data_IF_349338772162
#
_entry.id   IF_349338772162
#
_cell.length_a   1.000
_cell.length_b   1.000
_cell.length_c   1.000
_cell.angle_alpha   90.00
_cell.angle_beta   90.00
_cell.angle_gamma   90.00
#
_symmetry.space_group_name_H-M   'P 1'
#
loop_
_entity.id
_entity.type
_entity.pdbx_description
1 polymer ?
#
# COMPACT_ATOMS: atom_id res chain seq x y z
N UNK A 1 -3.62 11.15 -13.31
CA UNK A 1 -4.55 12.62 -12.65
C UNK A 1 -5.23 13.31 -13.90
N UNK A 2 -3.88 14.24 -14.76
CA UNK A 2 -4.13 15.45 -15.67
C UNK A 2 -4.50 14.48 -16.91
N UNK A 3 -4.51 13.25 -17.57
CA UNK A 3 -4.91 12.89 -18.79
C UNK A 3 -6.32 12.28 -18.04
N UNK A 4 -6.60 11.87 -17.28
CA UNK A 4 -8.19 11.70 -16.96
C UNK A 4 -9.14 12.84 -17.45
N UNK A 5 -8.40 14.10 -16.67
CA UNK A 5 -9.04 15.47 -16.51
C UNK A 5 -9.45 15.75 -18.53
N UNK A 6 -8.75 15.56 -19.20
CA UNK A 6 -8.59 15.53 -20.35
C UNK A 6 -9.59 14.75 -21.23
N UNK A 7 -9.77 13.65 -20.26
CA UNK A 7 -10.23 11.92 -21.49
C UNK A 7 -11.64 12.69 -20.78
N UNK A 8 -12.26 13.20 -19.66
CA UNK A 8 -13.42 13.46 -19.50
C UNK A 8 -14.01 14.71 -19.53
N UNK A 9 -12.89 15.34 -20.05
CA UNK A 9 -13.72 16.62 -21.02
C UNK A 9 -14.11 16.36 -22.32
N UNK A 10 -13.19 15.29 -22.97
CA UNK A 10 -13.43 15.17 -24.26
C UNK A 10 -14.01 14.36 -24.90
N UNK A 11 -15.05 13.50 -23.49
CA UNK A 11 -15.91 12.33 -23.86
C UNK A 11 -17.40 13.23 -23.14
N UNK A 12 -17.23 14.59 -22.89
CA UNK A 12 -18.27 15.52 -22.94
C UNK A 12 -18.37 15.41 -21.58
N UNK A 13 -17.85 15.41 -20.44
CA UNK A 13 -18.27 15.54 -18.70
C UNK A 13 -18.57 17.18 -18.51
N UNK A 14 -19.53 17.37 -18.20
CA UNK A 14 -19.85 18.97 -18.16
C UNK A 14 -18.44 19.68 -17.29
N UNK A 15 -18.28 20.80 -17.75
CA UNK A 15 -17.11 22.16 -16.80
C UNK A 15 -17.95 22.00 -15.26
N UNK A 16 -16.80 21.48 -14.20
CA UNK A 16 -17.18 21.43 -12.68
C UNK A 16 -17.59 20.57 -12.22
N UNK A 17 -17.98 19.81 -13.15
CA UNK A 17 -18.38 18.27 -12.27
C UNK A 17 -17.14 17.56 -11.70
N UNK A 18 -15.99 17.36 -12.63
CA UNK A 18 -14.65 16.56 -12.25
C UNK A 18 -13.85 17.92 -11.77
N UNK A 19 -13.65 18.14 -10.76
CA UNK A 19 -12.15 19.18 -10.60
C UNK A 19 -10.92 18.55 -10.18
N UNK A 20 -10.25 18.29 -10.68
CA UNK A 20 -8.54 17.84 -10.53
C UNK A 20 -7.50 18.93 -9.99
N UNK A 21 -7.22 18.79 -8.74
CA UNK A 21 -6.42 19.50 -8.46
C UNK A 21 -5.06 18.66 -7.30
N UNK A 22 -3.90 19.46 -8.23
CA UNK A 22 -2.87 18.68 -7.71
C UNK A 22 -1.81 19.46 -6.66
N UNK A 23 -1.12 18.96 -5.22
CA UNK A 23 -0.71 19.23 -4.64
C UNK A 23 -0.31 18.36 -3.40
N UNK A 24 0.35 18.95 -2.46
CA UNK A 24 0.99 18.00 -1.66
C UNK A 24 -0.46 18.09 -0.30
N UNK A 25 -0.22 16.95 0.43
CA UNK A 25 -1.47 16.33 1.06
C UNK A 25 -1.44 17.81 2.13
N UNK A 26 -0.31 18.37 2.75
CA UNK A 26 -0.15 19.32 3.67
C UNK A 26 -0.78 20.70 3.09
N UNK A 27 -0.67 20.40 1.77
CA UNK A 27 -0.91 21.94 1.52
C UNK A 27 -2.75 21.96 1.19
N UNK A 28 -2.63 21.17 -0.41
CA UNK A 28 -4.13 21.00 -1.31
C UNK A 28 -5.09 20.21 -0.16
N UNK A 29 -4.63 18.76 0.15
CA UNK A 29 -5.39 17.98 0.62
C UNK A 29 -5.92 18.28 2.22
N UNK A 30 -4.98 19.41 2.88
CA UNK A 30 -5.42 20.03 4.24
C UNK A 30 -6.45 20.97 3.97
N UNK A 31 -6.40 21.54 2.96
CA UNK A 31 -7.36 22.49 2.71
C UNK A 31 -8.71 21.79 2.10
N UNK A 32 -8.87 20.97 1.20
CA UNK A 32 -9.72 20.46 1.22
C UNK A 32 -10.69 19.85 2.06
N UNK A 33 -10.36 19.33 3.07
CA UNK A 33 -10.13 18.75 4.13
C UNK A 33 -11.12 19.85 5.58
N UNK A 34 -10.55 20.78 5.03
CA UNK A 34 -11.20 22.02 5.62
C UNK A 34 -12.59 22.88 5.53
N UNK A 35 -12.39 22.44 3.78
CA UNK A 35 -13.37 23.41 3.56
C UNK A 35 -14.82 23.48 3.74
N UNK A 36 -15.73 24.44 4.23
CA UNK A 36 -16.99 24.10 4.92
C UNK A 36 -17.91 23.78 3.61
N UNK A 37 -18.02 23.93 2.34
CA UNK A 37 -18.66 23.54 1.36
C UNK A 37 -18.25 21.80 0.86
N UNK A 38 -17.37 21.41 0.95
CA UNK A 38 -17.03 20.30 0.75
C UNK A 38 -17.94 19.43 2.04
N UNK A 39 -18.57 18.45 1.49
CA UNK A 39 -19.63 17.72 2.66
C UNK A 39 -18.76 16.29 2.39
N UNK A 40 -18.45 15.57 2.04
CA UNK A 40 -18.19 14.40 1.84
C UNK A 40 -16.84 14.43 1.51
N UNK A 41 -15.69 13.19 1.62
CA UNK A 41 -14.26 13.19 2.31
C UNK A 41 -14.07 11.33 1.55
N UNK A 42 -13.46 11.29 0.62
CA UNK A 42 -12.97 10.02 0.80
C UNK A 42 -11.96 9.66 0.22
N UNK A 43 -11.22 9.30 1.26
CA UNK A 43 -9.50 8.91 1.29
C UNK A 43 -9.19 7.12 1.45
N UNK A 44 -7.84 7.05 0.58
CA UNK A 44 -6.80 6.03 0.52
C UNK A 44 -5.55 6.34 1.08
N UNK A 45 -5.30 6.04 2.40
CA UNK A 45 -3.53 6.27 2.94
C UNK A 45 -3.39 5.54 3.94
N UNK A 46 -2.48 6.75 5.17
CA UNK A 46 -2.05 6.07 5.84
C UNK A 46 -2.74 5.97 7.05
N UNK A 47 -3.12 5.24 8.04
CA UNK A 47 -3.90 5.78 9.40
C UNK A 47 -3.71 6.48 10.08
N UNK A 48 -2.52 7.32 10.07
CA UNK A 48 -2.38 8.46 10.94
C UNK A 48 -3.25 9.89 10.25
N UNK A 49 -2.74 9.81 8.26
CA UNK A 49 -3.89 10.78 8.00
C UNK A 49 -4.62 10.54 8.13
N UNK A 50 -5.60 9.30 8.07
CA UNK A 50 -7.17 9.01 8.45
C UNK A 50 -7.45 9.55 9.58
N UNK A 51 -6.83 9.67 10.56
CA UNK A 51 -7.24 10.14 11.88
C UNK A 51 -7.28 11.58 11.97
N UNK A 52 -5.93 12.48 11.23
CA UNK A 52 -6.26 13.51 11.28
C UNK A 52 -7.29 14.25 10.53
N UNK A 53 -7.96 13.87 8.80
CA UNK A 53 -8.77 13.76 8.22
C UNK A 53 -10.00 13.70 9.56
N UNK A 54 -10.24 12.44 10.11
CA UNK A 54 -11.60 12.31 10.85
C UNK A 54 -11.53 13.86 11.74
N UNK A 55 -10.60 13.86 12.39
CA UNK A 55 -10.67 15.16 13.62
C UNK A 55 -10.55 15.98 13.23
N UNK A 56 -10.51 16.54 12.00
CA UNK A 56 -11.05 17.77 11.28
C UNK A 56 -12.24 17.90 10.87
N UNK A 57 -12.88 16.94 10.24
CA UNK A 57 -13.86 16.82 9.45
C UNK A 57 -14.98 16.68 10.57
N UNK A 58 -15.07 16.15 11.77
CA UNK A 58 -15.93 15.87 12.50
C UNK A 58 -16.66 16.81 13.25
N UNK A 59 -15.92 17.95 13.44
CA UNK A 59 -16.88 19.56 13.66
C UNK A 59 -17.75 19.99 12.14
N UNK A 60 -17.59 19.41 11.30
CA UNK A 60 -18.42 19.89 10.36
C UNK A 60 -19.25 19.11 10.03
N UNK A 61 -19.72 17.67 10.43
CA UNK A 61 -20.42 16.82 10.48
C UNK A 61 -20.41 15.95 8.90
N UNK A 62 -18.82 16.14 8.49
CA UNK A 62 -18.36 15.68 7.24
C UNK A 62 -18.93 13.74 6.84
N UNK A 63 -19.21 13.67 5.92
CA UNK A 63 -19.09 12.32 5.93
C UNK A 63 -17.92 11.53 5.24
N UNK A 64 -17.27 10.48 5.99
CA UNK A 64 -16.11 9.89 5.19
C UNK A 64 -16.16 8.96 5.05
N UNK A 65 -15.30 8.46 3.93
CA UNK A 65 -15.28 7.03 3.70
C UNK A 65 -13.46 7.02 3.73
N UNK A 66 -13.42 5.78 4.35
CA UNK A 66 -11.27 5.58 5.10
C UNK A 66 -11.28 4.74 4.76
N UNK A 67 -10.26 4.72 3.70
CA UNK A 67 -9.59 3.19 2.91
C UNK A 67 -8.01 3.55 3.94
N UNK A 68 -7.72 2.60 4.52
CA UNK A 68 -7.08 2.73 5.82
C UNK A 68 -6.03 1.39 5.67
N UNK A 69 -4.62 1.60 5.89
CA UNK A 69 -3.46 0.55 5.69
C UNK A 69 -3.30 -0.51 6.57
N UNK A 70 -2.96 -1.83 6.63
CA UNK A 70 -3.11 -2.12 8.02
C UNK A 70 -1.79 -4.07 8.15
N UNK A 71 -1.66 -4.36 9.12
CA UNK A 71 -0.78 -5.98 8.97
C UNK A 71 -1.58 -7.04 8.60
N UNK A 72 -1.89 -7.83 7.45
CA UNK A 72 -2.85 -8.76 7.17
C UNK A 72 -2.27 -9.95 7.67
N UNK A 73 -2.57 -10.64 8.55
CA UNK A 73 -2.27 -11.82 8.78
C UNK A 73 -2.33 -12.90 7.54
N UNK A 74 -1.63 -14.02 7.20
CA UNK A 74 -1.56 -14.99 6.25
C UNK A 74 -1.36 -16.28 6.96
N UNK A 75 -2.07 -17.05 7.30
CA UNK A 75 -2.13 -17.78 8.19
C UNK A 75 -2.01 -19.46 7.49
N UNK A 76 -0.95 -20.08 7.15
CA UNK A 76 -0.48 -21.35 6.61
C UNK A 76 -0.73 -22.56 7.26
N UNK A 77 -1.42 -23.76 6.91
CA UNK A 77 -1.97 -25.27 7.43
C UNK A 77 -0.93 -26.25 6.60
N UNK A 78 -0.89 -27.66 7.47
CA UNK A 78 0.50 -28.10 6.64
C UNK A 78 -0.76 -28.83 5.35
N UNK A 79 -2.00 -29.14 5.35
CA UNK A 79 -2.62 -29.33 4.34
C UNK A 79 -2.91 -29.00 3.53
N UNK A 80 -2.10 -27.78 3.09
CA UNK A 80 -2.66 -26.88 2.06
C UNK A 80 -1.94 -27.35 0.62
N UNK A 81 -2.57 -26.81 -0.11
CA UNK A 81 -1.90 -27.12 -1.29
C UNK A 81 -0.69 -25.94 -1.62
N UNK A 82 0.23 -26.72 -1.47
CA UNK A 82 1.67 -25.98 -0.74
C UNK A 82 2.35 -25.24 -1.94
N UNK A 83 2.07 -25.85 -3.34
CA UNK A 83 2.70 -24.82 -3.99
C UNK A 83 1.98 -23.37 -4.59
N UNK A 84 0.73 -23.58 -4.76
CA UNK A 84 -0.20 -22.76 -5.09
C UNK A 84 0.09 -21.76 -3.99
N UNK A 85 -0.21 -22.36 -2.74
CA UNK A 85 0.11 -21.68 -1.14
C UNK A 85 1.61 -20.61 -1.44
N UNK A 86 2.60 -20.97 -1.59
CA UNK A 86 3.77 -20.21 -1.77
C UNK A 86 3.66 -19.45 -3.10
N UNK A 87 3.79 -19.66 -4.11
CA UNK A 87 2.82 -18.35 -4.97
C UNK A 87 2.21 -17.29 -4.82
N UNK A 88 1.37 -17.90 -4.05
CA UNK A 88 0.08 -16.77 -3.93
C UNK A 88 1.04 -15.65 -2.71
N UNK A 89 1.57 -16.31 -1.52
CA UNK A 89 2.37 -16.07 -0.26
C UNK A 89 3.29 -14.56 -0.87
N UNK A 90 4.18 -15.28 -1.78
CA UNK A 90 5.16 -14.08 -2.51
C UNK A 90 4.32 -13.34 -2.85
N UNK A 91 3.89 -13.37 -4.34
CA UNK A 91 2.67 -12.20 -4.33
C UNK A 91 1.86 -11.17 -3.60
N UNK A 92 1.38 -12.01 -2.38
CA UNK A 92 0.66 -11.25 -1.11
C UNK A 92 1.71 -10.58 -0.64
N UNK A 93 3.03 -10.92 -0.57
CA UNK A 93 3.96 -9.69 0.39
C UNK A 93 4.39 -8.83 0.17
N UNK A 94 4.76 -9.45 -1.74
CA UNK A 94 5.83 -8.26 -2.11
C UNK A 94 5.08 -7.24 -3.48
N UNK A 95 4.21 -8.06 -3.91
CA UNK A 95 3.23 -7.09 -4.84
C UNK A 95 3.04 -5.51 -4.84
N UNK A 96 3.58 -4.47 -5.76
CA UNK A 96 3.23 -3.37 -6.08
C UNK A 96 4.28 -3.15 -4.54
N UNK A 97 5.60 -3.76 -4.74
CA UNK A 97 6.83 -2.88 -3.55
C UNK A 97 6.07 -3.29 -1.91
N UNK A 98 5.32 -4.73 -1.60
CA UNK A 98 5.01 -4.55 -0.37
C UNK A 98 3.80 -3.54 -0.01
N UNK A 99 3.19 -2.59 -0.72
CA UNK A 99 2.55 -1.42 -0.76
C UNK A 99 0.90 -1.41 -0.91
N UNK A 100 0.53 -2.35 -0.72
CA UNK A 100 -0.83 -3.07 -1.26
C UNK A 100 -1.75 -3.13 0.67
N UNK A 101 -2.45 -2.71 0.52
CA UNK A 101 -3.71 -2.50 2.19
C UNK A 101 -3.84 -3.72 2.31
N UNK A 102 -4.24 -5.16 1.14
CA UNK A 102 -4.30 -6.34 1.52
C UNK A 102 -3.23 -7.15 1.41
N UNK A 103 -1.90 -6.55 1.57
CA UNK A 103 -0.39 -7.35 1.72
C UNK A 103 -0.40 -8.72 3.04
N UNK A 104 -0.16 -10.06 2.62
CA UNK A 104 -0.22 -10.27 4.06
C UNK A 104 1.16 -10.41 4.42
N UNK A 105 1.46 -9.31 5.45
CA UNK A 105 2.41 -9.00 6.27
C UNK A 105 2.96 -9.27 7.18
N UNK A 106 2.24 -10.72 7.74
CA UNK A 106 2.58 -11.30 8.71
C UNK A 106 2.26 -12.36 8.12
N UNK A 107 3.00 -13.36 8.44
CA UNK A 107 2.88 -14.95 7.68
C UNK A 107 3.23 -15.87 9.09
N UNK A 108 1.95 -16.70 9.26
CA UNK A 108 1.92 -17.57 10.71
C UNK A 108 1.90 -18.76 9.62
N UNK A 109 2.90 -19.52 10.05
CA UNK A 109 3.28 -20.87 9.81
C UNK A 109 3.13 -22.18 10.46
N UNK A 110 2.12 -23.36 10.25
CA UNK A 110 2.37 -24.58 11.02
C UNK A 110 3.90 -25.08 11.46
N UNK A 111 3.77 -25.14 12.38
CA UNK A 111 5.33 -25.78 13.04
C UNK A 111 6.26 -26.73 12.12
N UNK A 112 4.80 -27.59 11.39
CA UNK A 112 5.39 -29.13 11.10
C UNK A 112 6.19 -28.74 9.80
N UNK A 113 5.93 -27.57 9.15
CA UNK A 113 5.80 -27.03 7.76
C UNK A 113 7.00 -25.84 7.67
N UNK A 114 6.76 -25.52 8.83
CA UNK A 114 7.91 -24.33 9.00
C UNK A 114 9.14 -23.95 8.36
N UNK A 115 10.33 -25.23 8.96
CA UNK A 115 11.59 -24.80 7.89
C UNK A 115 11.48 -25.23 6.38
N UNK A 116 10.81 -25.99 5.81
CA UNK A 116 10.41 -25.44 4.43
C UNK A 116 10.05 -24.77 3.57
N UNK A 117 9.10 -24.11 4.19
CA UNK A 117 8.08 -23.38 3.85
C UNK A 117 9.29 -21.89 4.20
N UNK A 118 9.74 -21.52 5.06
CA UNK A 118 11.47 -20.47 5.00
C UNK A 118 12.55 -20.46 4.27
N UNK A 119 12.64 -21.75 3.58
CA UNK A 119 13.42 -21.76 2.52
C UNK A 119 13.26 -21.71 1.63
N UNK A 120 12.16 -22.38 1.21
CA UNK A 120 11.65 -22.33 -0.12
C UNK A 120 10.96 -20.66 -0.58
N UNK A 121 10.07 -20.05 0.42
CA UNK A 121 9.77 -18.71 0.24
C UNK A 121 11.09 -17.69 0.26
N UNK A 122 11.89 -17.93 0.94
CA UNK A 122 13.08 -16.38 0.86
C UNK A 122 14.37 -17.12 -1.34
N UNK A 123 14.07 -18.92 -1.22
CA UNK A 123 14.55 -18.98 -2.23
C UNK A 123 13.60 -17.79 -3.71
N UNK A 124 12.24 -18.19 -3.37
CA UNK A 124 11.51 -17.56 -4.60
C UNK A 124 11.03 -16.35 -4.39
N UNK A 125 11.84 -15.43 -3.15
CA UNK A 125 11.97 -13.55 -2.92
C UNK A 125 12.83 -13.75 -3.69
N UNK A 126 13.95 -14.31 -3.30
CA UNK A 126 15.24 -13.99 -3.82
C UNK A 126 15.38 -13.81 -5.84
N UNK A 127 14.30 -15.07 -6.75
CA UNK A 127 14.45 -14.53 -8.06
C UNK A 127 13.50 -13.56 -8.23
N UNK A 128 12.34 -12.68 -7.60
CA UNK A 128 11.86 -11.72 -7.99
C UNK A 128 12.89 -10.39 -8.63
N UNK A 129 12.63 -10.34 -9.72
CA UNK A 129 13.46 -9.07 -10.59
C UNK A 129 13.05 -7.72 -10.30
N UNK A 130 13.74 -7.12 -9.75
CA UNK A 130 13.85 -5.43 -9.75
C UNK A 130 14.22 -4.88 -10.28
N UNK A 131 13.33 -3.73 -10.85
CA UNK A 131 14.14 -2.90 -12.26
C UNK A 131 13.59 -1.84 -12.62
N UNK A 132 13.66 -1.42 -13.81
CA UNK A 132 13.27 -0.55 -14.68
C UNK A 132 11.60 -1.00 -15.03
N UNK A 133 10.47 -0.19 -14.72
CA UNK A 133 8.90 -0.46 -15.41
C UNK A 133 8.91 -0.94 -16.70
N UNK A 134 9.53 -0.23 -17.48
CA UNK A 134 9.82 -0.29 -18.68
C UNK A 134 9.94 -1.00 -19.10
N UNK A 135 11.24 -2.40 -18.43
CA UNK A 135 11.30 -3.37 -19.39
C UNK A 135 10.34 -4.36 -18.96
N UNK A 136 10.11 -5.21 -19.46
CA UNK A 136 8.99 -6.82 -19.16
C UNK A 136 9.20 -7.68 -18.66
N UNK A 137 10.92 -7.33 -18.48
CA UNK A 137 11.23 -8.75 -17.27
C UNK A 137 10.87 -8.41 -15.68
N UNK A 138 10.67 -7.14 -15.87
CA UNK A 138 10.73 -6.41 -13.90
C UNK A 138 9.12 -6.45 -13.73
N UNK A 139 9.48 -7.33 -12.34
CA UNK A 139 7.84 -7.69 -11.70
C UNK A 139 8.07 -6.68 -10.26
N UNK A 140 9.37 -5.80 -10.15
CA UNK A 140 8.99 -4.72 -9.04
C UNK A 140 9.94 -3.64 -9.49
N UNK A 141 9.25 -2.85 -9.46
CA UNK A 141 9.86 -0.92 -9.35
C UNK A 141 10.38 -0.84 -8.59
N UNK A 142 10.63 0.64 -8.61
CA UNK A 142 11.17 1.77 -7.47
C UNK A 142 10.03 2.11 -6.43
N UNK A 143 10.39 2.82 -5.23
CA UNK A 143 9.76 3.60 -4.49
C UNK A 143 9.07 4.74 -4.69
N UNK A 144 8.14 5.08 -4.65
CA UNK A 144 7.68 6.97 -5.24
C UNK A 144 8.60 7.48 -4.88
N UNK A 145 9.55 7.70 -3.91
CA UNK A 145 10.75 8.60 -3.64
C UNK A 145 11.69 8.03 -2.09
N UNK A 146 13.13 9.52 -2.37
CA UNK A 146 14.22 8.94 -1.70
C UNK A 146 13.18 8.98 -0.30
N UNK A 147 12.27 9.71 0.48
CA UNK A 147 11.85 9.99 2.16
C UNK A 147 11.07 8.66 2.26
N UNK A 148 10.35 7.88 1.29
CA UNK A 148 9.72 7.40 1.54
C UNK A 148 10.88 5.68 1.61
N UNK A 149 11.86 5.72 0.96
CA UNK A 149 13.03 4.27 0.74
C UNK A 149 13.16 4.81 2.31
N UNK A 150 14.00 5.90 2.70
CA UNK A 150 14.58 5.95 3.91
C UNK A 150 13.39 5.88 5.28
N UNK A 151 12.10 5.97 5.06
CA UNK A 151 11.62 5.45 6.01
C UNK A 151 11.26 3.80 6.05
N UNK A 152 10.98 3.11 4.66
CA UNK A 152 11.35 1.76 4.70
C UNK A 152 12.54 1.21 5.62
N UNK A 153 13.74 1.51 5.01
CA UNK A 153 14.66 1.36 5.66
C UNK A 153 15.00 1.26 7.32
N UNK A 154 14.49 2.64 7.21
CA UNK A 154 14.28 2.58 8.97
C UNK A 154 13.74 1.16 9.78
N UNK A 155 12.51 1.04 9.41
CA UNK A 155 11.80 0.02 9.73
C UNK A 155 12.65 -1.49 9.73
N UNK A 156 13.01 -1.02 8.66
CA UNK A 156 14.13 -2.84 8.58
C UNK A 156 15.59 -2.46 9.71
N UNK A 157 15.61 -1.40 9.87
CA UNK A 157 16.91 -1.61 10.81
C UNK A 157 16.26 -1.65 12.14
N UNK A 158 15.35 -1.26 12.40
CA UNK A 158 14.59 -1.21 13.86
C UNK A 158 14.33 -2.78 14.44
N UNK A 159 13.79 -3.30 13.20
CA UNK A 159 13.76 -4.69 13.11
C UNK A 159 14.58 -5.13 13.58
N UNK A 160 16.07 -5.34 13.21
CA UNK A 160 17.17 -5.91 13.56
C UNK A 160 17.59 -5.58 14.60
N UNK A 161 17.17 -4.27 15.22
CA UNK A 161 17.23 -3.63 16.46
C UNK A 161 16.76 -4.23 17.36
N UNK A 162 15.48 -4.70 17.04
CA UNK A 162 14.58 -5.59 18.28
C UNK A 162 14.56 -6.96 18.33
N UNK A 163 15.94 -7.56 17.34
CA UNK A 163 16.05 -8.76 17.68
C UNK A 163 15.36 -9.60 16.49
N UNK A 164 15.01 -8.89 14.95
CA UNK A 164 14.67 -9.59 14.21
C UNK A 164 15.88 -9.81 13.16
N UNK A 165 15.62 -11.04 12.51
CA UNK A 165 16.63 -11.42 11.48
C UNK A 165 16.43 -11.03 10.33
N UNK A 166 17.07 -10.29 9.18
CA UNK A 166 16.78 -10.29 7.61
C UNK A 166 17.33 -11.87 7.08
N UNK A 167 16.36 -12.17 6.61
CA UNK A 167 16.55 -13.61 5.55
C UNK A 167 17.15 -13.52 4.34
#
# INVERSE_FOLDING_TARGET
>A
AFLLGKICTQAGLPNGVLNIINGTGPSVGQAIVEHPNIKAISFTGGTKTGASIARTAAPMFKKLSLELGGKNPNIIFADCNYEKMLSITVKSSFANQGQICLCGSRIFVEKSIYSKFKNDFVSRVKELKVGDPFASSTQIGALVSKPHLDKVMSYIDLAKEEGGEVL
#
